data_IF_116657036203
#
_entry.id   IF_116657036203
#
_cell.length_a   1.000
_cell.length_b   1.000
_cell.length_c   1.000
_cell.angle_alpha   90.00
_cell.angle_beta   90.00
_cell.angle_gamma   90.00
#
_symmetry.space_group_name_H-M   'P 1'
#
loop_
_entity.id
_entity.type
_entity.pdbx_description
1 polymer ?
#
# COMPACT_ATOMS: atom_id res chain seq x y z
N UNK A 1 7.58 9.30 -6.59
CA UNK A 1 7.86 10.11 -6.10
C UNK A 1 6.89 11.19 -4.89
N UNK A 2 5.67 10.84 -4.95
CA UNK A 2 4.83 11.41 -3.97
C UNK A 2 5.32 10.72 -2.52
N UNK A 3 5.09 9.34 -2.40
CA UNK A 3 5.59 8.34 -1.18
C UNK A 3 7.23 9.45 -0.32
N UNK A 4 7.84 9.45 -1.38
CA UNK A 4 9.06 10.12 -0.45
C UNK A 4 8.82 11.55 0.07
N UNK A 5 8.64 12.05 -1.08
CA UNK A 5 8.24 13.53 -0.47
C UNK A 5 7.45 13.50 1.02
N UNK A 6 6.45 12.60 1.28
CA UNK A 6 5.25 12.70 2.49
C UNK A 6 6.59 12.00 3.40
N UNK A 7 7.24 11.40 2.86
CA UNK A 7 7.99 10.61 4.18
C UNK A 7 9.42 11.60 4.67
N UNK A 8 9.47 12.53 3.32
CA UNK A 8 10.52 13.88 4.18
C UNK A 8 9.92 14.99 4.68
N UNK A 9 8.69 15.12 4.75
CA UNK A 9 7.96 15.92 5.34
C UNK A 9 7.32 15.60 6.67
N UNK A 10 7.85 13.95 7.22
CA UNK A 10 7.85 13.38 8.25
C UNK A 10 8.93 13.82 9.46
N UNK A 11 10.15 13.58 8.42
CA UNK A 11 11.30 13.66 8.72
C UNK A 11 11.74 14.67 9.03
N UNK A 12 11.81 15.90 8.16
CA UNK A 12 11.78 16.64 8.08
C UNK A 12 11.50 18.14 9.66
N UNK A 13 12.23 18.61 10.26
CA UNK A 13 12.33 19.15 11.42
C UNK A 13 11.52 20.24 10.74
N UNK A 14 10.68 20.72 11.86
CA UNK A 14 9.49 21.99 11.42
C UNK A 14 10.35 22.78 11.46
N UNK A 15 11.35 23.66 11.66
CA UNK A 15 12.21 24.59 12.08
C UNK A 15 12.04 25.52 10.89
N UNK A 16 12.38 25.31 9.96
CA UNK A 16 11.67 26.40 8.65
C UNK A 16 10.69 26.91 8.38
N UNK A 17 9.49 26.44 9.31
CA UNK A 17 8.11 26.58 8.99
C UNK A 17 7.40 26.65 10.35
N UNK A 18 6.82 28.29 10.07
CA UNK A 18 6.41 28.12 11.54
C UNK A 18 4.73 26.97 11.61
N UNK A 19 5.32 26.26 13.29
CA UNK A 19 4.94 25.06 13.66
C UNK A 19 3.71 25.24 13.95
N UNK A 20 2.90 26.36 13.69
CA UNK A 20 1.77 26.63 14.18
C UNK A 20 0.50 27.02 13.27
N UNK A 21 1.26 26.67 11.83
CA UNK A 21 0.15 25.97 10.46
C UNK A 21 -0.58 24.85 10.57
N UNK A 22 -1.91 25.67 10.71
CA UNK A 22 -2.83 23.78 10.83
C UNK A 22 -2.62 22.89 9.21
N UNK A 23 -2.11 23.48 8.21
CA UNK A 23 -1.44 22.88 7.28
C UNK A 23 -1.10 21.58 7.39
N UNK A 24 0.41 22.13 8.36
CA UNK A 24 1.69 21.07 8.37
C UNK A 24 0.87 19.56 9.38
N UNK A 25 0.25 20.09 10.48
CA UNK A 25 -0.64 19.25 11.18
C UNK A 25 -1.33 18.24 10.02
N UNK A 26 -1.95 18.96 9.80
CA UNK A 26 -3.05 18.13 8.57
C UNK A 26 -2.10 16.87 7.98
N UNK A 27 -0.91 17.73 6.56
CA UNK A 27 -0.13 16.51 6.13
C UNK A 27 0.10 15.61 6.93
N UNK A 28 0.97 15.73 7.87
CA UNK A 28 1.60 15.20 8.92
C UNK A 28 0.42 13.64 9.30
N UNK A 29 -0.64 14.02 10.06
CA UNK A 29 -1.93 13.04 9.84
C UNK A 29 -1.99 12.32 9.22
N UNK A 30 -1.97 13.05 7.53
CA UNK A 30 -2.56 12.24 6.15
C UNK A 30 -1.36 11.18 6.06
N UNK A 31 -0.38 11.70 6.31
CA UNK A 31 1.14 10.89 6.05
C UNK A 31 1.27 9.69 6.83
N UNK A 32 1.24 9.73 8.43
CA UNK A 32 1.04 8.68 9.16
C UNK A 32 0.09 7.85 8.94
N UNK A 33 -1.42 8.34 8.60
CA UNK A 33 -2.49 7.43 8.11
C UNK A 33 -2.34 6.71 7.10
N UNK A 34 -1.51 7.22 5.98
CA UNK A 34 -0.78 6.63 4.62
C UNK A 34 -0.01 5.42 5.31
N UNK A 35 1.07 5.75 5.69
CA UNK A 35 2.01 4.61 6.47
C UNK A 35 1.13 3.25 6.96
N UNK A 36 0.18 4.01 7.76
CA UNK A 36 -0.86 2.85 8.78
C UNK A 36 -1.67 2.14 7.61
N UNK A 37 -2.09 2.48 7.04
CA UNK A 37 -2.78 2.02 5.53
C UNK A 37 -2.17 1.26 4.81
N UNK A 38 -0.67 1.23 4.58
CA UNK A 38 0.02 0.74 3.46
C UNK A 38 0.87 -0.50 4.41
N UNK A 39 1.11 -0.81 5.48
CA UNK A 39 1.41 -1.62 6.30
C UNK A 39 0.27 -2.66 6.01
N UNK A 40 -0.90 -1.68 6.97
CA UNK A 40 -1.97 -2.71 6.88
C UNK A 40 -2.57 -3.77 5.63
N UNK A 41 -2.08 -2.71 4.49
CA UNK A 41 -2.67 -3.38 2.97
C UNK A 41 -1.51 -4.82 2.42
N UNK A 42 -0.14 -4.54 3.01
CA UNK A 42 0.74 -5.90 2.74
C UNK A 42 0.67 -6.56 3.70
N UNK A 43 0.22 -6.61 4.64
CA UNK A 43 -0.42 -7.72 5.75
C UNK A 43 -1.55 -8.26 5.28
N UNK A 44 -2.88 -7.36 5.06
CA UNK A 44 -3.56 -8.18 4.73
C UNK A 44 -3.38 -8.80 2.96
N UNK A 45 -2.64 -8.32 2.28
CA UNK A 45 -2.19 -9.19 1.01
C UNK A 45 -1.35 -10.18 1.53
N UNK A 46 -0.48 -10.27 2.23
CA UNK A 46 0.22 -11.50 2.59
C UNK A 46 -0.66 -12.71 3.49
N UNK A 47 -1.55 -12.34 4.12
CA UNK A 47 -2.57 -12.98 4.40
C UNK A 47 -3.60 -13.79 3.51
N UNK A 48 -4.01 -12.90 2.59
CA UNK A 48 -4.17 -13.29 0.99
C UNK A 48 -3.87 -14.23 0.24
N UNK A 49 -2.68 -13.98 0.23
CA UNK A 49 -1.63 -15.09 -0.92
C UNK A 49 -1.51 -16.40 0.37
N UNK A 50 -1.24 -16.58 1.27
CA UNK A 50 -1.31 -17.75 1.98
C UNK A 50 -2.38 -18.43 1.86
N UNK A 51 -3.72 -17.65 1.92
CA UNK A 51 -4.93 -18.49 2.02
C UNK A 51 -4.90 -18.89 0.55
N UNK A 52 -5.19 -18.16 -0.56
CA UNK A 52 -4.93 -18.57 -2.33
C UNK A 52 -4.09 -19.66 -2.14
N UNK A 53 -2.81 -19.40 -1.92
CA UNK A 53 -2.29 -20.82 -1.85
C UNK A 53 -2.51 -21.86 -1.41
N UNK A 54 -2.78 -21.82 -0.20
CA UNK A 54 -3.43 -23.38 0.46
C UNK A 54 -5.23 -23.39 -0.18
N UNK A 55 -5.82 -22.94 -0.73
CA UNK A 55 -7.00 -23.18 -1.15
C UNK A 55 -6.97 -23.29 -2.59
N UNK A 56 -6.40 -22.93 -3.38
CA UNK A 56 -6.20 -23.52 -4.92
C UNK A 56 -4.82 -23.25 -6.12
N UNK A 57 -5.06 -23.63 -6.87
CA UNK A 57 -3.58 -24.64 -7.68
C UNK A 57 -2.54 -23.41 -7.61
N UNK A 58 -3.06 -22.22 -7.56
CA UNK A 58 -2.56 -21.08 -8.02
C UNK A 58 -1.55 -20.76 -6.72
N UNK A 59 -0.28 -20.62 -6.84
CA UNK A 59 0.37 -19.68 -5.29
C UNK A 59 0.82 -18.49 -6.22
N UNK A 60 -0.18 -17.35 -5.88
CA UNK A 60 0.67 -15.78 -5.89
C UNK A 60 1.88 -15.39 -5.53
N UNK A 61 2.79 -14.71 -6.46
CA UNK A 61 3.93 -14.36 -5.53
C UNK A 61 3.81 -13.36 -4.92
N UNK A 62 5.13 -12.98 -3.70
CA UNK A 62 5.23 -11.55 -3.17
C UNK A 62 5.33 -10.35 -4.21
N UNK A 63 5.70 -10.87 -5.53
CA UNK A 63 6.03 -9.22 -6.33
C UNK A 63 4.50 -8.87 -6.73
N UNK A 64 3.18 -9.34 -6.13
CA UNK A 64 2.21 -8.63 -5.95
C UNK A 64 2.22 -7.39 -5.32
N UNK A 65 2.90 -7.34 -4.09
CA UNK A 65 3.18 -6.03 -3.26
C UNK A 65 3.49 -5.01 -3.90
N UNK A 66 4.26 -5.19 -5.30
CA UNK A 66 4.66 -4.07 -5.97
C UNK A 66 3.71 -2.96 -6.05
N UNK A 67 2.31 -3.57 -5.59
CA UNK A 67 1.00 -2.47 -6.41
C UNK A 67 0.41 -1.60 -4.93
N UNK A 68 1.79 -1.66 -4.16
CA UNK A 68 1.03 -0.49 -3.58
C UNK A 68 2.56 0.30 -3.61
N UNK A 69 3.55 0.33 -4.17
CA UNK A 69 4.75 1.07 -4.19
C UNK A 69 4.76 2.13 -5.54
N UNK A 70 4.19 1.14 -6.51
CA UNK A 70 4.05 1.88 -7.87
C UNK A 70 2.91 2.20 -7.59
N UNK A 71 2.37 3.71 -8.49
CA UNK A 71 1.03 3.92 -8.60
C UNK A 71 0.45 3.52 -9.78
N UNK A 72 0.78 3.98 -10.55
CA UNK A 72 0.22 3.47 -12.24
C UNK A 72 0.20 2.01 -12.58
N UNK A 73 1.74 1.53 -12.25
CA UNK A 73 1.90 -0.13 -12.84
C UNK A 73 1.06 -1.20 -11.69
N UNK A 74 1.10 -0.37 -10.58
CA UNK A 74 0.71 -1.28 -8.84
C UNK A 74 -0.98 -1.33 -9.44
N UNK A 75 -1.83 -0.34 -10.19
CA UNK A 75 -2.90 -0.60 -10.46
C UNK A 75 -2.83 -1.70 -11.57
N UNK A 76 -2.17 -1.52 -12.47
CA UNK A 76 -2.45 -3.14 -13.03
C UNK A 76 -1.77 -4.31 -12.88
N UNK A 77 -0.84 -4.19 -11.64
CA UNK A 77 -0.70 -5.50 -11.43
C UNK A 77 -1.68 -5.94 -10.10
N UNK A 78 -2.28 -4.90 -9.04
CA UNK A 78 -3.51 -4.92 -8.52
C UNK A 78 -5.20 -5.59 -9.03
N UNK A 79 -5.67 -5.56 -10.25
CA UNK A 79 -6.20 -5.94 -11.46
C UNK A 79 -5.75 -7.13 -12.10
N UNK A 80 -5.03 -7.21 -12.29
CA UNK A 80 -4.32 -8.60 -12.43
C UNK A 80 -4.01 -9.85 -11.37
N UNK A 81 -3.82 -9.46 -10.00
CA UNK A 81 -4.18 -9.87 -9.03
C UNK A 81 -5.63 -10.36 -8.98
N UNK A 82 -6.40 -9.67 -8.86
CA UNK A 82 -8.07 -10.10 -8.34
C UNK A 82 -8.32 -10.47 -9.35
N UNK A 83 -8.19 -10.68 -10.83
CA UNK A 83 -8.43 -11.21 -12.21
C UNK A 83 -8.15 -13.01 -11.91
N UNK A 84 -6.64 -13.23 -11.07
CA UNK A 84 -6.41 -14.40 -10.90
C UNK A 84 -7.03 -14.99 -10.28
N UNK A 85 -7.11 -13.90 -8.61
CA UNK A 85 -7.74 -14.36 -7.84
C UNK A 85 -9.27 -14.77 -7.28
N UNK A 86 -9.89 -14.30 -8.68
CA UNK A 86 -11.28 -14.66 -9.10
C UNK A 86 -11.52 -16.01 -9.71
N UNK A 87 -10.57 -16.51 -10.58
CA UNK A 87 -10.51 -17.58 -11.51
C UNK A 87 -10.25 -18.89 -10.70
N UNK A 88 -9.10 -18.37 -9.47
CA UNK A 88 -8.77 -19.68 -9.08
C UNK A 88 -9.32 -19.83 -7.47
N UNK A 89 -9.89 -18.88 -6.78
CA UNK A 89 -11.19 -18.76 -5.97
C UNK A 89 -12.42 -18.40 -5.60
N UNK A 90 -12.58 -17.41 -6.87
CA UNK A 90 -13.82 -16.72 -7.27
C UNK A 90 -15.26 -17.52 -7.84
N UNK A 91 -14.85 -18.32 -8.44
CA UNK A 91 -16.04 -19.44 -8.67
C UNK A 91 -16.09 -20.83 -8.21
N UNK A 92 -16.79 -20.78 -7.86
CA UNK A 92 -17.91 -22.15 -7.20
C UNK A 92 -19.17 -21.59 -7.85
#
# INVERSE_FOLDING_TARGET
MIGLQLFAIVILDPTDYPSSSAYIWVVRILSVGFFVALVGAFVGLSFDIIYVAESSEWTPSMWYSLMFFVPVIGVVIGLHYLSKRSRYVGLF
#
